data_IF_031252385957
#
_entry.id   IF_031252385957
#
_cell.length_a   1.000
_cell.length_b   1.000
_cell.length_c   1.000
_cell.angle_alpha   90.00
_cell.angle_beta   90.00
_cell.angle_gamma   90.00
#
_symmetry.space_group_name_H-M   'P 1'
#
loop_
_entity.id
_entity.type
_entity.pdbx_description
1 polymer ?
#
# COMPACT_ATOMS: atom_id res chain seq x y z
N UNK A 1 -22.69 6.06 -23.05
CA UNK A 1 -24.08 7.08 -23.62
C UNK A 1 -23.58 8.41 -22.78
N UNK A 2 -24.69 9.07 -23.16
CA UNK A 2 -24.73 10.75 -22.93
C UNK A 2 -24.56 10.57 -21.45
N UNK A 3 -25.41 9.65 -20.32
CA UNK A 3 -25.81 10.11 -19.01
C UNK A 3 -24.61 9.35 -18.26
N UNK A 4 -24.04 8.31 -19.03
CA UNK A 4 -22.64 7.95 -18.19
C UNK A 4 -21.69 8.76 -18.09
N UNK A 5 -21.18 9.78 -19.31
CA UNK A 5 -20.37 10.38 -19.45
C UNK A 5 -20.81 11.95 -17.99
N UNK A 6 -21.99 12.19 -17.66
CA UNK A 6 -22.22 12.81 -17.05
C UNK A 6 -22.08 12.68 -15.73
N UNK A 7 -22.81 11.28 -15.05
CA UNK A 7 -22.42 10.40 -13.98
C UNK A 7 -21.06 10.76 -13.81
N UNK A 8 -20.40 10.35 -14.51
CA UNK A 8 -18.38 10.12 -14.10
C UNK A 8 -18.32 11.64 -14.11
N UNK A 9 -18.75 12.77 -14.78
CA UNK A 9 -18.08 13.66 -14.48
C UNK A 9 -18.46 14.37 -12.83
N UNK A 10 -19.34 14.37 -12.52
CA UNK A 10 -20.30 14.47 -11.23
C UNK A 10 -19.19 13.93 -10.11
N UNK A 11 -19.05 12.49 -10.20
CA UNK A 11 -18.23 11.96 -9.77
C UNK A 11 -17.13 12.45 -8.65
N UNK A 12 -16.32 12.78 -10.56
CA UNK A 12 -15.01 13.08 -10.25
C UNK A 12 -14.79 14.51 -9.66
N UNK A 13 -15.90 15.12 -10.02
CA UNK A 13 -16.27 16.80 -9.37
C UNK A 13 -16.19 16.79 -7.72
N UNK A 14 -17.27 15.66 -7.25
CA UNK A 14 -17.20 15.17 -5.61
C UNK A 14 -15.95 14.80 -5.43
N UNK A 15 -15.21 13.86 -5.79
CA UNK A 15 -13.76 13.95 -5.21
C UNK A 15 -12.68 15.18 -5.27
N UNK A 16 -12.69 15.64 -6.42
CA UNK A 16 -11.58 16.50 -6.20
C UNK A 16 -12.24 17.75 -5.51
N UNK A 17 -13.63 17.74 -5.07
CA UNK A 17 -13.69 19.04 -4.01
C UNK A 17 -13.60 18.47 -2.78
N UNK A 18 -13.43 17.44 -2.38
CA UNK A 18 -13.51 16.80 -1.38
C UNK A 18 -11.58 16.54 -0.78
N UNK A 19 -11.10 16.42 -1.88
CA UNK A 19 -9.36 16.44 -2.32
C UNK A 19 -8.96 17.78 -1.81
N UNK A 20 -9.80 18.90 -2.75
CA UNK A 20 -8.97 20.27 -2.24
C UNK A 20 -9.76 20.70 -1.27
N UNK A 21 -10.35 20.43 -0.47
CA UNK A 21 -11.15 20.56 0.84
C UNK A 21 -9.92 19.96 2.02
N UNK A 22 -9.66 18.62 1.93
CA UNK A 22 -8.47 18.34 2.80
C UNK A 22 -7.12 18.74 2.28
N UNK A 23 -6.84 19.24 1.17
CA UNK A 23 -5.34 19.51 0.88
C UNK A 23 -5.77 21.55 1.69
N UNK A 24 -6.61 21.95 1.37
CA UNK A 24 -6.75 23.28 2.24
C UNK A 24 -6.81 23.29 3.87
N UNK A 25 -7.46 22.63 3.86
CA UNK A 25 -7.88 22.09 5.45
C UNK A 25 -6.34 21.69 6.54
N UNK A 26 -5.78 21.23 5.92
CA UNK A 26 -3.63 20.72 6.40
C UNK A 26 -2.74 21.35 5.72
N UNK A 27 -3.46 22.37 4.74
CA UNK A 27 -2.21 23.16 4.20
C UNK A 27 -1.27 21.93 3.53
N UNK A 28 -1.82 21.34 3.05
CA UNK A 28 -0.93 20.57 2.09
C UNK A 28 -0.83 21.20 0.49
N UNK A 29 0.71 21.11 0.01
CA UNK A 29 0.63 21.70 -1.42
C UNK A 29 1.03 20.63 -2.22
N UNK A 30 0.35 20.13 -3.00
CA UNK A 30 0.64 19.08 -4.33
C UNK A 30 1.21 19.60 -5.86
N UNK A 31 1.79 18.66 -6.56
CA UNK A 31 2.01 18.35 -8.03
C UNK A 31 1.05 18.16 -8.42
N UNK A 32 0.73 18.56 -9.78
CA UNK A 32 -0.33 18.00 -10.44
C UNK A 32 -0.60 16.45 -10.93
N UNK A 33 0.57 16.34 -11.03
CA UNK A 33 0.95 14.32 -10.91
C UNK A 33 0.33 13.77 -9.42
N UNK A 34 0.86 14.27 -8.30
CA UNK A 34 0.36 13.89 -7.32
C UNK A 34 -0.71 14.17 -6.56
N UNK A 35 -1.56 15.45 -7.28
CA UNK A 35 -3.37 15.42 -7.09
C UNK A 35 -4.17 14.48 -8.28
N UNK A 36 -3.10 13.99 -9.23
CA UNK A 36 -3.65 13.35 -10.20
C UNK A 36 -4.07 11.35 -9.37
N UNK A 37 -3.19 11.23 -8.93
CA UNK A 37 -2.69 9.73 -8.24
C UNK A 37 -3.84 9.68 -7.59
N UNK A 38 -3.95 10.83 -6.69
CA UNK A 38 -4.76 10.96 -5.26
C UNK A 38 -6.26 10.80 -6.16
N UNK A 39 -6.75 11.29 -7.10
CA UNK A 39 -7.76 11.66 -7.56
C UNK A 39 -8.06 10.04 -7.99
N UNK A 40 -7.08 9.25 -8.48
CA UNK A 40 -7.55 7.93 -9.43
C UNK A 40 -7.55 7.01 -8.10
N UNK A 41 -6.91 7.33 -6.77
CA UNK A 41 -7.23 6.54 -6.07
C UNK A 41 -8.52 6.78 -5.13
N UNK A 42 -8.88 7.93 -5.31
CA UNK A 42 -10.26 8.15 -4.53
C UNK A 42 -11.60 7.95 -5.25
N UNK A 43 -11.38 7.78 -6.58
CA UNK A 43 -12.42 7.26 -7.28
C UNK A 43 -12.56 5.84 -7.22
N UNK A 44 -11.51 4.94 -7.06
CA UNK A 44 -11.44 3.59 -6.78
C UNK A 44 -12.04 3.32 -5.45
N UNK A 45 -11.34 3.97 -4.53
CA UNK A 45 -12.08 3.30 -3.12
C UNK A 45 -12.95 4.25 -2.08
N UNK A 46 -13.07 5.39 -2.70
CA UNK A 46 -13.81 6.46 -2.29
C UNK A 46 -13.09 7.40 -1.68
N UNK A 47 -13.38 8.50 -0.72
CA UNK A 47 -12.30 9.95 -0.36
C UNK A 47 -12.05 9.81 1.41
N UNK A 48 -12.97 8.47 1.64
CA UNK A 48 -12.31 7.80 3.35
C UNK A 48 -11.35 8.20 4.10
N UNK A 49 -10.21 7.79 2.93
CA UNK A 49 -9.03 7.72 3.11
C UNK A 49 -8.71 8.85 3.87
N UNK A 50 -8.76 10.13 3.70
CA UNK A 50 -8.87 11.57 3.86
C UNK A 50 -8.68 11.73 5.53
N UNK A 51 -9.68 10.87 6.13
CA UNK A 51 -9.88 10.93 7.24
C UNK A 51 -9.16 10.39 8.20
N UNK A 52 -8.55 9.43 8.13
CA UNK A 52 -7.55 8.51 9.17
C UNK A 52 -7.18 7.12 8.29
N UNK A 53 -5.93 7.48 7.84
CA UNK A 53 -5.44 6.50 7.48
C UNK A 53 -3.61 7.13 7.49
N UNK A 54 -3.13 6.22 6.84
CA UNK A 54 -1.06 5.79 7.24
C UNK A 54 -1.41 7.17 5.72
N UNK A 55 -2.09 6.77 4.67
CA UNK A 55 -1.75 7.88 4.15
C UNK A 55 -1.86 9.17 3.59
N UNK A 56 -3.19 9.78 4.67
CA UNK A 56 -3.55 10.58 5.03
C UNK A 56 -2.24 11.20 6.37
N UNK A 57 -2.29 10.59 7.20
CA UNK A 57 -1.04 11.13 8.30
C UNK A 57 0.49 11.67 7.31
N UNK A 58 1.01 10.88 6.31
CA UNK A 58 1.87 10.99 5.48
C UNK A 58 2.07 12.28 4.85
N UNK A 59 0.91 12.71 4.00
CA UNK A 59 0.52 14.04 3.32
C UNK A 59 0.17 15.22 4.23
N UNK A 60 -0.24 14.87 5.78
CA UNK A 60 -0.21 15.91 6.62
C UNK A 60 1.39 16.62 7.52
N UNK A 61 2.04 15.45 7.75
CA UNK A 61 3.41 15.37 7.91
C UNK A 61 4.12 16.18 7.14
N UNK A 62 4.16 16.13 5.72
CA UNK A 62 4.70 16.73 5.25
C UNK A 62 6.33 15.68 4.75
N UNK A 63 6.58 14.93 5.52
CA UNK A 63 7.59 14.32 5.65
C UNK A 63 8.02 12.64 5.61
N UNK A 64 7.99 12.06 4.21
CA UNK A 64 7.68 10.73 4.05
C UNK A 64 8.97 10.17 3.24
N UNK A 65 9.37 9.18 2.87
CA UNK A 65 10.25 8.26 2.27
C UNK A 65 9.35 7.67 1.12
N UNK A 66 9.88 7.74 -0.57
CA UNK A 66 9.38 6.99 -1.14
C UNK A 66 8.68 5.92 -0.71
N UNK A 67 9.26 4.49 0.22
CA UNK A 67 8.71 2.77 0.59
C UNK A 67 7.92 3.63 1.69
N UNK A 68 7.82 4.20 2.32
CA UNK A 68 6.55 4.91 3.08
C UNK A 68 5.28 5.32 2.54
N UNK A 69 5.50 6.27 1.73
CA UNK A 69 4.37 6.81 1.00
C UNK A 69 3.79 5.46 0.08
N UNK A 70 4.59 4.18 -0.55
CA UNK A 70 4.38 3.70 -1.60
C UNK A 70 3.24 2.76 -1.24
N UNK A 71 3.85 1.99 0.49
CA UNK A 71 3.00 1.26 0.91
C UNK A 71 1.95 2.14 2.01
N UNK A 72 1.99 2.72 1.82
CA UNK A 72 0.36 3.76 2.64
C UNK A 72 -0.43 4.24 1.50
N UNK A 73 -0.40 4.13 0.57
CA UNK A 73 -1.23 4.02 -0.94
C UNK A 73 -1.20 3.13 -1.64
N UNK A 74 -0.12 1.79 -1.42
CA UNK A 74 -0.53 0.73 -2.32
C UNK A 74 -1.38 -0.04 -1.27
N UNK A 75 -1.41 -0.06 -0.05
CA UNK A 75 -2.16 -0.84 0.88
C UNK A 75 -3.69 -1.05 0.56
N UNK A 76 -4.16 -0.22 -0.25
CA UNK A 76 -5.94 -0.27 -0.71
C UNK A 76 -5.98 -1.28 -2.05
N UNK A 77 -5.45 -2.44 -1.82
CA UNK A 77 -5.39 -3.53 -2.32
C UNK A 77 -6.41 -4.75 -2.27
N UNK A 78 -7.45 -4.38 -1.05
CA UNK A 78 -7.83 -5.45 -0.91
C UNK A 78 -9.63 -5.92 -0.88
N UNK A 79 -10.04 -6.82 -1.26
CA UNK A 79 -11.09 -7.18 -1.74
C UNK A 79 -11.94 -7.71 -0.29
N UNK A 80 -13.27 -7.82 0.15
CA UNK A 80 -13.61 -8.22 0.64
C UNK A 80 -14.85 -9.62 0.05
N UNK A 81 -14.11 -10.74 0.51
CA UNK A 81 -14.65 -12.14 0.11
C UNK A 81 -16.44 -12.68 1.29
N UNK A 82 -16.84 -13.20 0.39
CA UNK A 82 -17.75 -13.39 1.15
C UNK A 82 -18.09 -14.33 2.86
N UNK A 83 -16.59 -14.62 2.92
CA UNK A 83 -16.91 -15.30 4.42
C UNK A 83 -16.35 -14.00 5.54
N UNK A 84 -16.45 -12.51 5.16
CA UNK A 84 -16.16 -11.56 5.50
C UNK A 84 -14.60 -10.97 6.21
N UNK A 85 -13.61 -11.60 5.14
CA UNK A 85 -12.13 -11.64 5.09
C UNK A 85 -11.55 -10.71 4.03
N UNK A 86 -11.10 -9.96 4.51
CA UNK A 86 -10.09 -9.11 3.43
C UNK A 86 -8.98 -9.97 2.67
N UNK A 87 -9.00 -9.68 1.48
CA UNK A 87 -7.75 -10.40 0.88
C UNK A 87 -7.06 -9.56 -0.24
N UNK A 88 -5.94 -10.03 -0.68
CA UNK A 88 -5.25 -9.15 -1.34
C UNK A 88 -5.97 -9.44 -2.60
N UNK A 89 -6.29 -8.41 -3.56
CA UNK A 89 -6.52 -8.84 -4.80
C UNK A 89 -5.68 -8.04 -5.91
N UNK A 90 -5.31 -9.02 -6.91
CA UNK A 90 -3.81 -8.86 -7.75
C UNK A 90 -3.87 -7.69 -8.91
N UNK A 91 -5.21 -7.52 -9.07
CA UNK A 91 -5.51 -5.96 -10.16
C UNK A 91 -5.61 -4.69 -9.30
N UNK A 92 -5.88 -4.97 -8.63
CA UNK A 92 -6.08 -4.08 -7.38
C UNK A 92 -4.40 -3.32 -7.10
N UNK A 93 -3.72 -4.42 -6.92
CA UNK A 93 -2.33 -4.47 -6.44
C UNK A 93 -1.76 -3.47 -7.81
N UNK A 94 -1.57 -4.34 -8.96
CA UNK A 94 -1.16 -3.36 -10.09
C UNK A 94 -2.12 -2.05 -10.46
N UNK A 95 -3.20 -1.82 -10.31
CA UNK A 95 -3.88 -0.52 -10.55
C UNK A 95 -2.69 0.25 -9.26
N UNK A 96 -2.83 -0.17 -8.31
CA UNK A 96 -1.76 1.03 -7.14
C UNK A 96 -0.59 1.04 -7.49
N UNK A 97 0.18 0.19 -8.15
CA UNK A 97 1.46 0.23 -8.45
C UNK A 97 1.82 1.34 -9.32
N UNK A 98 0.76 1.15 -10.60
CA UNK A 98 0.32 2.41 -11.46
C UNK A 98 0.26 3.64 -11.14
N UNK A 99 -0.63 3.94 -10.14
CA UNK A 99 -0.92 5.45 -9.44
C UNK A 99 0.29 5.71 -8.64
N UNK A 100 0.87 4.85 -7.93
CA UNK A 100 2.45 5.31 -7.50
C UNK A 100 3.50 5.54 -8.81
N UNK A 101 3.33 5.05 -9.42
CA UNK A 101 3.84 5.82 -10.83
C UNK A 101 3.70 7.18 -11.38
N UNK A 102 2.18 7.30 -11.02
CA UNK A 102 2.10 8.93 -11.46
C UNK A 102 2.49 9.85 -9.82
N UNK A 103 1.99 9.61 -9.21
CA UNK A 103 2.46 10.06 -8.12
C UNK A 103 3.72 10.63 -8.19
N UNK A 104 4.74 9.57 -8.00
CA UNK A 104 6.24 10.28 -7.70
C UNK A 104 7.06 10.10 -8.87
N UNK A 105 6.70 9.73 -10.07
CA UNK A 105 7.63 9.73 -11.62
C UNK A 105 6.32 10.63 -12.24
N UNK A 106 5.54 11.43 -12.18
CA UNK A 106 4.12 11.68 -13.32
C UNK A 106 4.23 10.66 -14.36
N UNK A 107 4.20 9.48 -14.38
CA UNK A 107 4.07 8.04 -15.51
C UNK A 107 2.96 8.16 -15.62
N UNK A 108 2.11 8.29 -16.58
CA UNK A 108 1.10 8.09 -17.02
C UNK A 108 0.68 6.83 -17.72
N UNK A 109 1.68 6.29 -18.24
CA UNK A 109 1.69 5.06 -19.03
C UNK A 109 0.82 4.30 -18.57
N UNK A 110 0.27 3.86 -17.42
CA UNK A 110 -0.04 2.93 -16.92
C UNK A 110 0.99 1.43 -16.13
N UNK A 111 2.16 1.87 -16.75
CA UNK A 111 3.08 0.90 -15.62
C UNK A 111 2.91 0.64 -14.65
N UNK A 112 3.16 -1.24 -14.00
CA UNK A 112 3.38 -1.04 -12.64
C UNK A 112 5.05 -1.68 -12.31
N UNK A 113 5.74 -1.21 -13.56
CA UNK A 113 7.40 -0.92 -13.01
C UNK A 113 7.97 -0.48 -12.09
N UNK A 114 8.94 -0.46 -11.38
CA UNK A 114 9.46 -0.08 -10.88
C UNK A 114 9.30 0.22 -9.23
N UNK A 115 8.22 -0.65 -8.51
CA UNK A 115 8.38 -1.03 -7.38
C UNK A 115 7.71 -2.58 -7.10
N UNK A 116 8.40 -3.07 -6.04
CA UNK A 116 7.84 -4.40 -5.53
C UNK A 116 7.29 -4.79 -4.77
N UNK A 117 6.37 -5.51 -4.46
CA UNK A 117 5.15 -5.76 -3.24
C UNK A 117 5.93 -7.40 -2.41
N UNK A 118 5.80 -6.76 -1.09
CA UNK A 118 6.34 -8.26 -0.42
C UNK A 118 5.12 -8.44 0.20
N UNK A 119 4.31 -9.29 0.01
CA UNK A 119 3.55 -10.15 0.97
C UNK A 119 3.93 -10.54 2.35
N UNK A 120 3.18 -10.24 3.37
CA UNK A 120 3.72 -11.25 4.77
C UNK A 120 2.73 -12.22 5.05
N UNK A 121 3.40 -13.71 5.23
CA UNK A 121 2.21 -14.10 5.99
C UNK A 121 3.03 -14.90 7.33
N UNK A 122 1.80 -13.87 8.44
CA UNK A 122 1.77 -14.70 9.63
C UNK A 122 1.29 -15.60 9.94
N UNK A 123 2.02 -16.27 10.77
CA UNK A 123 1.30 -17.21 11.79
C UNK A 123 0.42 -17.15 12.43
N UNK A 124 -0.16 -17.75 13.08
CA UNK A 124 -1.29 -17.50 14.27
C UNK A 124 -0.99 -16.67 15.27
N UNK A 125 0.33 -16.99 15.39
CA UNK A 125 1.26 -16.57 16.79
C UNK A 125 1.67 -15.06 16.80
N UNK A 126 1.70 -14.55 15.95
CA UNK A 126 1.83 -13.10 15.45
C UNK A 126 0.54 -12.40 15.41
N UNK A 127 0.80 -10.81 15.87
CA UNK A 127 -0.24 -9.86 15.38
C UNK A 127 0.32 -9.63 13.98
N UNK A 128 -0.43 -8.88 13.34
CA UNK A 128 -0.38 -8.43 11.87
C UNK A 128 -0.20 -6.61 11.97
N UNK A 129 0.99 -6.38 11.77
CA UNK A 129 0.68 -4.66 11.57
C UNK A 129 0.12 -4.67 9.78
N UNK A 130 0.57 -5.14 8.79
CA UNK A 130 0.17 -5.20 7.35
C UNK A 130 -0.01 -6.74 6.99
N UNK A 131 -0.35 -6.90 5.44
CA UNK A 131 -0.01 -7.67 5.28
C UNK A 131 0.54 -7.99 3.79
N UNK A 132 1.19 -6.56 3.31
CA UNK A 132 2.06 -6.26 1.96
C UNK A 132 2.20 -4.90 2.29
N UNK A 133 3.48 -4.82 1.51
CA UNK A 133 4.15 -3.67 1.34
C UNK A 133 4.91 -3.20 0.51
N UNK A 134 5.02 -1.80 -0.38
CA UNK A 134 5.73 -2.12 -1.67
C UNK A 134 7.31 -1.20 -1.69
N UNK A 135 8.18 -1.45 -2.31
CA UNK A 135 9.14 -0.87 -2.30
C UNK A 135 9.60 -0.44 -3.29
N UNK A 136 10.56 0.53 -3.18
CA UNK A 136 11.06 1.01 -4.47
C UNK A 136 12.15 0.00 -5.29
N UNK A 137 12.19 -0.22 -6.51
CA UNK A 137 13.46 -1.30 -7.18
C UNK A 137 14.58 -0.72 -6.96
N UNK A 138 15.40 -2.28 -6.37
CA UNK A 138 16.71 -1.42 -5.39
C UNK A 138 16.84 -0.73 -4.28
N UNK A 139 15.84 -1.00 -3.72
CA UNK A 139 15.79 0.10 -2.46
C UNK A 139 16.21 -1.26 -1.38
N UNK A 140 16.57 -0.75 -0.57
CA UNK A 140 16.90 -2.09 0.58
C UNK A 140 15.58 -1.78 1.87
N UNK A 141 15.04 -2.39 2.74
CA UNK A 141 13.89 -2.61 3.65
C UNK A 141 14.29 -3.32 4.72
N UNK A 142 13.56 -3.28 5.43
CA UNK A 142 13.47 -3.67 7.00
C UNK A 142 12.41 -3.92 7.38
N UNK A 143 11.85 -5.13 7.15
CA UNK A 143 10.18 -6.09 7.31
C UNK A 143 9.96 -6.31 8.73
N UNK A 144 11.30 -5.92 9.50
CA UNK A 144 11.17 -6.61 11.06
C UNK A 144 9.62 -5.69 11.90
N UNK A 145 9.44 -5.08 12.02
CA UNK A 145 8.05 -4.47 12.20
C UNK A 145 7.12 -5.06 12.11
N UNK A 146 6.69 -5.54 10.83
CA UNK A 146 6.13 -6.30 10.21
C UNK A 146 5.46 -7.63 11.30
N UNK A 147 5.78 -7.69 12.07
CA UNK A 147 5.34 -9.51 12.75
C UNK A 147 6.05 -9.17 14.45
N UNK A 148 5.23 -8.86 15.00
CA UNK A 148 4.97 -8.51 16.48
C UNK A 148 4.11 -9.59 17.26
N UNK A 149 4.36 -10.04 18.48
CA UNK A 149 3.78 -10.68 19.00
C UNK A 149 4.11 -10.49 20.78
N UNK A 150 3.42 -10.53 21.45
CA UNK A 150 3.43 -10.77 23.05
C UNK A 150 3.85 -11.43 23.88
N UNK A 151 4.32 -12.77 23.33
CA UNK A 151 4.36 -14.32 23.89
C UNK A 151 5.53 -14.97 22.74
N UNK A 152 5.43 -14.38 21.87
CA UNK A 152 6.62 -15.09 21.01
C UNK A 152 7.72 -14.52 21.05
N UNK A 153 8.63 -15.30 20.39
CA UNK A 153 10.24 -14.25 19.67
C UNK A 153 10.37 -13.84 17.91
N UNK A 154 10.24 -13.24 17.27
CA UNK A 154 9.96 -13.74 15.89
C UNK A 154 12.13 -13.70 15.42
N UNK A 155 11.77 -15.01 14.91
CA UNK A 155 13.02 -14.90 14.24
C UNK A 155 13.72 -14.20 12.97
N UNK A 156 12.41 -13.75 12.41
CA UNK A 156 12.60 -13.67 10.85
C UNK A 156 11.73 -13.70 9.71
N UNK A 157 11.91 -13.61 8.88
CA UNK A 157 11.33 -13.63 7.99
C UNK A 157 11.81 -14.67 6.60
N UNK A 158 11.03 -15.61 6.16
CA UNK A 158 11.59 -17.05 5.61
C UNK A 158 10.97 -16.70 4.05
N UNK A 159 11.54 -17.16 3.03
CA UNK A 159 10.87 -17.78 1.97
C UNK A 159 10.26 -19.00 1.94
N UNK A 160 9.33 -19.50 1.23
CA UNK A 160 8.73 -20.74 1.15
C UNK A 160 9.13 -21.58 1.20
N UNK A 161 10.43 -22.35 0.70
CA UNK A 161 11.23 -23.18 0.83
C UNK A 161 11.90 -23.30 2.20
N UNK A 162 11.27 -22.49 3.31
CA UNK A 162 12.16 -22.37 4.02
C UNK A 162 13.58 -21.72 4.94
N UNK A 163 13.97 -21.07 3.53
CA UNK A 163 15.10 -20.09 4.42
C UNK A 163 15.16 -18.90 4.37
N UNK A 164 15.84 -18.69 5.10
CA UNK A 164 16.19 -17.20 6.22
C UNK A 164 16.37 -16.05 4.96
N UNK A 165 15.48 -15.16 4.60
CA UNK A 165 15.66 -14.02 4.18
C UNK A 165 16.77 -13.36 4.74
N UNK A 166 17.83 -13.16 3.89
CA UNK A 166 18.88 -12.50 4.69
C UNK A 166 19.26 -10.81 3.75
N UNK A 167 18.71 -10.67 2.32
CA UNK A 167 18.68 -10.01 0.99
C UNK A 167 17.50 -9.59 1.48
N UNK A 168 17.88 -8.18 1.78
CA UNK A 168 16.83 -7.12 1.86
C UNK A 168 16.52 -6.16 0.61
N UNK A 169 16.94 -6.27 -0.81
CA UNK A 169 17.26 -5.56 -1.55
C UNK A 169 15.93 -5.89 -2.52
N UNK A 170 14.90 -5.01 -2.68
CA UNK A 170 13.57 -5.30 -3.32
C UNK A 170 14.13 -5.23 -4.58
N UNK A 171 14.31 -6.62 -5.37
CA UNK A 171 14.65 -7.05 -7.02
C UNK A 171 13.33 -8.11 -7.48
N UNK A 172 12.50 -8.23 -6.55
CA UNK A 172 11.37 -9.17 -6.79
C UNK A 172 10.11 -9.13 -6.33
N UNK A 173 8.91 -9.49 -6.77
CA UNK A 173 7.93 -9.70 -6.11
C UNK A 173 7.84 -10.69 -5.33
N UNK A 174 7.98 -10.90 -3.48
CA UNK A 174 7.95 -11.78 -3.52
C UNK A 174 7.05 -12.23 -2.60
N UNK A 175 6.82 -13.32 -2.01
CA UNK A 175 5.62 -13.64 -0.18
C UNK A 175 6.88 -14.21 0.67
N UNK A 176 6.66 -13.65 2.26
CA UNK A 176 7.55 -14.35 2.96
C UNK A 176 6.83 -14.82 4.35
N UNK A 177 7.36 -15.53 4.91
CA UNK A 177 7.04 -16.32 5.90
C UNK A 177 7.42 -15.75 7.50
N UNK A 178 6.34 -15.78 8.54
CA UNK A 178 6.97 -15.27 9.17
C UNK A 178 7.26 -16.48 10.48
N UNK A 179 8.84 -16.89 11.54
CA UNK A 179 8.94 -18.24 11.87
C UNK A 179 8.99 -17.66 13.24
N UNK A 180 8.83 -18.37 14.41
CA UNK A 180 8.57 -17.86 15.66
C UNK A 180 9.78 -18.53 16.15
N UNK A 181 10.04 -18.41 17.57
CA UNK A 181 10.89 -19.33 18.54
C UNK A 181 10.45 -20.62 18.30
N UNK A 182 9.16 -20.77 19.27
CA UNK A 182 8.37 -21.64 19.63
C UNK A 182 7.97 -22.91 18.24
N UNK A 183 7.95 -22.13 17.21
CA UNK A 183 7.79 -23.20 15.93
C UNK A 183 9.09 -24.20 15.99
N UNK A 184 10.29 -23.97 16.49
CA UNK A 184 11.27 -25.47 16.00
C UNK A 184 11.79 -26.10 17.40
N UNK A 185 10.55 -25.56 18.56
CA UNK A 185 10.74 -26.37 20.00
C UNK A 185 9.36 -27.53 19.98
N UNK A 186 8.37 -27.58 18.48
CA UNK A 186 7.23 -28.40 18.77
C UNK A 186 8.10 -29.60 17.65
#
# INVERSE_FOLDING_TARGET
>A
SRGLGDVYKRQLQGFEKKLDSFLTENSISLSDNQYDALISLSYNIGSGWMKNSALSALLKSGFYSTNELASAMGIWCHVKESGGDYVIHDGLVSRRMAELRVFLYADYSGSSDGFYWVRFVQTEKGDRARDIAFYEAGSTYDPSFDATSNTEVFLGWYTESGELLTDLTATENRTVYAQWESDFYD
#
